data_IF_324554013617
#
_entry.id   IF_324554013617
#
_cell.length_a   1.000
_cell.length_b   1.000
_cell.length_c   1.000
_cell.angle_alpha   90.00
_cell.angle_beta   90.00
_cell.angle_gamma   90.00
#
_symmetry.space_group_name_H-M   'P 1'
#
loop_
_entity.id
_entity.type
_entity.pdbx_description
1 polymer ?
#
# COMPACT_ATOMS: atom_id res chain seq x y z
N UNK A 1 -7.23 10.61 -14.65
CA UNK A 1 -6.91 8.93 -14.74
C UNK A 1 -5.89 8.76 -15.31
N UNK A 2 -4.42 8.07 -14.89
CA UNK A 2 -3.37 7.69 -15.34
C UNK A 2 -3.05 6.59 -16.64
N UNK A 3 -2.22 7.38 -17.10
CA UNK A 3 -2.12 6.15 -18.21
C UNK A 3 -0.64 5.58 -18.18
N UNK A 4 0.97 6.38 -17.43
CA UNK A 4 1.56 5.57 -17.46
C UNK A 4 1.92 4.90 -15.73
N UNK A 5 2.91 3.89 -15.60
CA UNK A 5 2.78 3.31 -14.39
C UNK A 5 4.02 4.66 -13.54
N UNK A 6 3.83 4.58 -12.23
CA UNK A 6 4.44 5.42 -11.72
C UNK A 6 6.10 5.30 -11.28
N UNK A 7 7.03 6.04 -11.32
CA UNK A 7 8.12 5.83 -11.32
C UNK A 7 8.73 5.52 -9.34
N UNK A 8 9.56 4.48 -9.15
CA UNK A 8 10.02 4.19 -7.86
C UNK A 8 10.51 5.94 -7.30
N UNK A 9 10.53 6.63 -7.89
CA UNK A 9 11.22 8.13 -7.61
C UNK A 9 10.15 8.95 -7.13
N UNK A 10 8.85 9.17 -7.50
CA UNK A 10 7.88 9.35 -7.60
C UNK A 10 7.03 9.17 -6.20
N UNK A 11 7.08 8.02 -6.14
CA UNK A 11 6.38 7.18 -5.04
C UNK A 11 7.02 7.37 -3.79
N UNK A 12 8.42 7.64 -3.51
CA UNK A 12 9.61 7.93 -2.78
C UNK A 12 9.16 9.54 -2.10
N UNK A 13 9.47 10.40 -3.58
CA UNK A 13 8.94 11.63 -3.50
C UNK A 13 7.32 11.98 -2.36
N UNK A 14 6.41 11.32 -2.86
CA UNK A 14 5.22 11.09 -2.06
C UNK A 14 5.56 10.61 -1.19
N UNK A 15 6.08 9.37 -0.77
CA UNK A 15 6.10 8.73 0.64
C UNK A 15 6.56 9.86 1.95
N UNK A 16 7.39 10.86 1.30
CA UNK A 16 8.08 11.60 2.47
C UNK A 16 7.10 12.56 2.95
N UNK A 17 6.14 12.96 2.16
CA UNK A 17 5.26 13.90 2.20
C UNK A 17 3.88 13.59 3.37
N UNK A 18 4.05 11.90 3.32
CA UNK A 18 2.95 11.41 4.18
C UNK A 18 3.40 10.84 5.63
N UNK A 19 2.49 11.32 6.55
CA UNK A 19 2.67 11.43 8.02
C UNK A 19 1.91 9.24 8.30
N UNK A 20 2.53 8.95 9.17
CA UNK A 20 2.76 7.61 9.74
C UNK A 20 1.75 7.45 10.66
N UNK A 21 0.85 6.67 10.65
CA UNK A 21 -0.38 6.16 11.65
C UNK A 21 0.65 5.16 12.76
N UNK A 22 1.97 5.56 13.58
CA UNK A 22 2.58 4.99 14.05
C UNK A 22 1.93 3.93 14.93
N UNK A 23 0.88 4.28 15.95
CA UNK A 23 -0.91 4.04 16.88
C UNK A 23 -0.84 2.95 16.25
N UNK A 24 -1.35 3.05 15.11
CA UNK A 24 -2.60 1.90 14.16
C UNK A 24 -1.56 1.01 13.45
N UNK A 25 -0.22 0.81 14.02
CA UNK A 25 1.07 -0.50 13.50
C UNK A 25 -0.37 -1.62 13.55
N UNK A 26 0.09 -2.48 12.62
CA UNK A 26 -0.23 -4.08 12.53
C UNK A 26 0.73 -5.01 12.54
N UNK A 27 0.77 -5.98 13.60
CA UNK A 27 2.19 -6.87 13.63
C UNK A 27 2.05 -7.99 13.28
N UNK A 28 2.63 -9.40 12.52
CA UNK A 28 2.06 -10.40 12.84
C UNK A 28 3.26 -11.33 12.22
N UNK A 29 3.69 -12.35 12.90
CA UNK A 29 4.46 -13.49 12.82
C UNK A 29 3.94 -14.14 11.66
N UNK A 30 4.40 -15.07 10.95
CA UNK A 30 4.52 -15.72 9.85
C UNK A 30 5.77 -16.68 9.16
N UNK A 31 5.83 -18.09 9.32
CA UNK A 31 7.21 -19.01 9.53
C UNK A 31 8.42 -18.43 10.07
N UNK A 32 7.84 -17.80 11.19
CA UNK A 32 8.99 -17.50 12.37
C UNK A 32 9.75 -15.90 11.74
N UNK A 33 9.03 -15.37 10.60
CA UNK A 33 9.32 -14.03 9.99
C UNK A 33 8.47 -13.24 10.50
N UNK A 34 8.61 -12.19 10.98
CA UNK A 34 7.96 -10.90 11.05
C UNK A 34 7.25 -10.42 9.75
N UNK A 35 6.45 -9.37 9.91
CA UNK A 35 5.75 -8.51 9.01
C UNK A 35 4.79 -7.68 9.50
N UNK A 36 5.23 -5.98 9.67
CA UNK A 36 5.11 -5.37 9.88
C UNK A 36 4.36 -4.13 8.86
N UNK A 37 2.89 -3.81 9.14
CA UNK A 37 2.11 -2.50 8.25
C UNK A 37 1.85 -1.54 9.31
N UNK A 38 2.83 -0.42 8.79
CA UNK A 38 2.30 0.91 9.90
C UNK A 38 1.20 2.00 8.46
N UNK A 39 0.04 2.09 8.48
CA UNK A 39 -0.61 2.92 7.79
C UNK A 39 -0.55 4.66 7.98
N UNK A 40 -0.78 4.95 6.50
CA UNK A 40 -0.85 6.03 5.89
C UNK A 40 -1.62 7.13 6.33
N UNK A 41 -1.43 8.09 6.94
CA UNK A 41 -2.31 9.14 7.71
C UNK A 41 -2.97 9.87 5.77
N UNK A 42 -3.94 9.18 5.39
CA UNK A 42 -4.83 9.19 4.26
C UNK A 42 -5.29 10.81 4.43
N UNK A 43 -5.28 11.60 4.16
CA UNK A 43 -6.01 12.97 3.91
C UNK A 43 -7.10 13.27 3.70
N UNK A 44 -8.58 14.08 4.09
CA UNK A 44 -9.50 13.81 3.38
C UNK A 44 -9.58 14.20 1.78
N UNK A 45 -9.83 13.10 1.24
CA UNK A 45 -9.93 13.33 -0.15
C UNK A 45 -10.61 14.15 -0.96
N UNK A 46 -10.39 15.44 -1.66
CA UNK A 46 -11.06 16.11 -2.51
C UNK A 46 -11.74 15.45 -3.15
N UNK A 47 -11.14 14.28 -3.92
CA UNK A 47 -12.06 14.05 -4.92
C UNK A 47 -12.09 12.55 -5.30
N UNK A 48 -12.60 11.86 -6.02
CA UNK A 48 -12.27 10.58 -6.54
C UNK A 48 -10.79 10.37 -7.24
N UNK A 49 -11.00 11.44 -7.91
CA UNK A 49 -9.21 11.79 -8.92
C UNK A 49 -8.10 11.74 -8.81
N UNK A 50 -7.78 12.24 -7.01
CA UNK A 50 -6.61 12.73 -6.11
C UNK A 50 -6.42 10.94 -5.38
N UNK A 51 -7.90 9.99 -5.63
CA UNK A 51 -7.10 8.52 -5.33
C UNK A 51 -6.75 8.23 -6.38
N UNK A 52 -7.41 8.06 -7.41
CA UNK A 52 -7.13 7.99 -8.99
C UNK A 52 -5.18 7.83 -9.18
N UNK A 53 -5.44 8.95 -9.13
CA UNK A 53 -3.91 9.86 -9.10
C UNK A 53 -2.79 9.13 -8.53
N UNK A 54 -3.24 8.61 -7.22
CA UNK A 54 -2.28 7.65 -6.28
C UNK A 54 -1.86 7.92 -5.39
N UNK A 55 -2.08 7.18 -4.26
CA UNK A 55 -1.40 7.59 -2.92
C UNK A 55 -0.78 6.59 -2.18
N UNK A 56 0.26 7.25 -0.62
CA UNK A 56 0.45 6.26 -0.17
C UNK A 56 -0.18 5.85 0.78
N UNK A 57 -0.16 4.41 1.02
CA UNK A 57 -1.26 3.74 1.76
C UNK A 57 -0.50 3.61 3.21
N UNK A 58 0.84 3.54 3.20
CA UNK A 58 1.54 2.84 4.70
C UNK A 58 3.29 2.60 4.07
N UNK A 59 3.52 2.06 5.06
CA UNK A 59 5.00 1.16 4.84
C UNK A 59 4.74 0.12 5.46
N UNK A 60 5.19 -0.94 4.29
CA UNK A 60 5.08 -2.30 5.05
C UNK A 60 6.93 -3.05 5.15
N UNK A 61 6.66 -2.99 6.57
CA UNK A 61 8.14 -4.09 6.89
C UNK A 61 8.21 -5.62 6.87
N UNK A 62 8.89 -6.36 6.16
CA UNK A 62 9.01 -7.85 6.17
C UNK A 62 10.19 -7.98 6.13
N UNK A 63 10.45 -9.20 6.62
CA UNK A 63 11.71 -10.58 6.85
C UNK A 63 11.05 -11.76 5.36
N UNK A 64 10.09 -11.74 5.34
CA UNK A 64 9.94 -12.93 4.22
C UNK A 64 9.69 -12.22 2.73
N UNK A 65 10.64 -13.21 2.18
CA UNK A 65 10.02 -12.68 0.75
C UNK A 65 8.80 -13.53 0.40
N UNK A 66 8.02 -12.40 -0.62
CA UNK A 66 7.35 -12.47 -0.47
C UNK A 66 6.79 -13.98 -2.42
N UNK A 67 5.90 -14.92 -1.80
CA UNK A 67 6.06 -16.12 -2.68
C UNK A 67 5.32 -15.96 -4.33
N UNK A 68 4.91 -15.02 -4.00
CA UNK A 68 3.62 -14.80 -5.50
C UNK A 68 4.49 -13.46 -6.00
N UNK A 69 4.79 -12.66 -5.41
CA UNK A 69 5.39 -11.00 -5.88
C UNK A 69 7.07 -11.01 -6.33
N UNK A 70 7.38 -11.71 -5.30
CA UNK A 70 8.46 -11.07 -4.94
C UNK A 70 9.13 -10.30 -4.83
N UNK A 71 8.18 -10.13 -3.65
CA UNK A 71 8.74 -8.44 -2.68
C UNK A 71 10.22 -9.14 -2.27
N UNK A 72 11.26 -8.28 -1.86
CA UNK A 72 12.45 -8.90 -1.13
C UNK A 72 11.51 -8.54 0.53
N UNK A 73 12.39 -9.45 1.31
CA UNK A 73 12.68 -8.64 2.65
C UNK A 73 13.13 -7.00 2.58
N UNK A 74 12.39 -6.43 3.46
CA UNK A 74 13.54 -4.66 3.84
C UNK A 74 12.01 -4.06 3.92
N UNK A 75 11.98 -2.32 3.81
CA UNK A 75 11.12 -1.71 4.09
C UNK A 75 10.20 -1.28 2.70
N UNK A 76 9.07 -1.57 2.30
CA UNK A 76 8.74 -0.80 1.73
C UNK A 76 7.47 0.48 1.60
N UNK A 77 7.40 1.43 1.15
CA UNK A 77 6.47 2.61 0.80
C UNK A 77 5.39 1.51 -0.11
N UNK A 78 3.92 1.74 0.31
CA UNK A 78 3.32 0.78 -0.60
C UNK A 78 2.25 2.47 -1.17
N UNK A 79 2.34 2.00 -2.35
CA UNK A 79 1.47 2.88 -3.30
C UNK A 79 0.31 2.49 -3.98
N UNK A 80 -0.57 3.20 -4.17
CA UNK A 80 -2.30 2.61 -4.96
C UNK A 80 -2.13 3.48 -5.74
N UNK A 81 -2.57 3.22 -7.29
CA UNK A 81 -3.11 3.92 -8.38
C UNK A 81 -4.32 3.59 -9.16
N UNK A 82 -4.82 4.27 -10.25
CA UNK A 82 -5.68 3.89 -11.16
C UNK A 82 -4.82 4.18 -12.44
N UNK A 83 -4.00 2.86 -13.49
CA UNK A 83 -3.65 2.88 -14.32
C UNK A 83 -4.79 2.41 -15.65
N UNK A 84 -4.68 3.09 -16.84
CA UNK A 84 -5.41 2.66 -17.97
C UNK A 84 -6.90 2.31 -17.18
N UNK A 85 -7.71 2.64 -16.24
CA UNK A 85 -9.02 2.05 -15.90
C UNK A 85 -8.57 1.52 -14.56
N UNK A 86 -7.57 0.42 -14.37
CA UNK A 86 -7.36 -0.70 -13.22
C UNK A 86 -6.62 -0.44 -11.80
N UNK A 87 -7.04 -0.40 -11.02
CA UNK A 87 -6.23 -0.11 -10.20
C UNK A 87 -4.83 -1.20 -9.86
N UNK A 88 -3.88 -0.42 -9.28
CA UNK A 88 -2.49 -1.59 -9.29
C UNK A 88 -1.93 -1.26 -8.39
N UNK A 89 -0.80 -1.56 -7.56
CA UNK A 89 -0.55 -1.48 -6.11
C UNK A 89 1.17 -1.59 -6.85
N UNK A 90 2.03 -0.43 -5.83
CA UNK A 90 3.61 -0.79 -6.23
C UNK A 90 4.16 -1.17 -4.67
N UNK A 91 5.10 -1.15 -4.80
CA UNK A 91 5.75 -1.55 -3.39
C UNK A 91 7.67 -1.08 -3.92
N UNK A 92 7.69 -0.17 -3.06
CA UNK A 92 8.90 0.97 -3.43
C UNK A 92 9.48 0.94 -2.41
N UNK A 93 11.08 0.98 -2.75
CA UNK A 93 12.54 1.14 -1.62
C UNK A 93 13.50 1.58 -2.31
N UNK A 94 13.70 2.76 -1.62
CA UNK A 94 15.18 3.64 -2.50
C UNK A 94 15.32 4.21 -3.78
N UNK A 95 13.76 4.75 -4.02
CA UNK A 95 13.19 5.26 -5.17
C UNK A 95 13.23 3.92 -6.45
N UNK A 96 13.34 2.72 -6.36
CA UNK A 96 13.15 2.04 -6.94
C UNK A 96 11.38 1.24 -6.98
N UNK A 97 10.73 0.72 -7.54
CA UNK A 97 9.73 -0.28 -7.39
C UNK A 97 10.19 -1.69 -7.30
N UNK A 98 10.30 -2.06 -6.60
CA UNK A 98 10.81 -3.96 -6.14
C UNK A 98 9.38 -4.82 -6.24
N UNK A 99 8.77 -4.57 -6.08
CA UNK A 99 7.78 -5.19 -6.88
C UNK A 99 5.90 -4.96 -7.15
N UNK A 100 5.20 -5.33 -7.69
CA UNK A 100 3.90 -5.11 -8.11
C UNK A 100 3.24 -6.08 -7.58
N UNK A 101 1.77 -5.39 -6.86
CA UNK A 101 0.73 -5.94 -6.27
C UNK A 101 0.23 -7.48 -7.00
N UNK A 102 0.09 -8.72 -6.87
CA UNK A 102 -0.86 -9.33 -7.59
C UNK A 102 -2.71 -9.20 -7.62
N UNK A 103 -2.87 -8.68 -6.24
CA UNK A 103 -4.33 -8.15 -6.45
C UNK A 103 -4.07 -6.68 -5.56
N UNK A 104 -5.27 -6.00 -6.04
CA UNK A 104 -6.02 -5.19 -5.31
C UNK A 104 -7.14 -5.32 -4.70
N UNK A 105 -7.61 -4.54 -3.97
CA UNK A 105 -9.27 -4.96 -3.70
C UNK A 105 -9.44 -3.57 -2.40
N UNK A 106 -10.13 -2.71 -3.28
CA UNK A 106 -10.97 -1.82 -2.13
C UNK A 106 -12.36 -1.95 -1.72
N UNK A 107 -12.64 -2.25 -0.68
CA UNK A 107 -13.88 -1.76 0.11
C UNK A 107 -14.13 -0.19 0.36
N UNK A 108 -15.07 0.04 -0.61
CA UNK A 108 -15.86 1.32 0.06
C UNK A 108 -16.82 1.32 1.14
N UNK A 109 -16.47 1.72 2.38
CA UNK A 109 -17.08 1.84 3.77
C UNK A 109 -17.86 3.01 2.94
N UNK A 110 -19.30 3.11 2.82
CA UNK A 110 -20.10 4.18 2.81
C UNK A 110 -19.88 4.93 4.13
N UNK A 111 -19.88 6.59 4.31
CA UNK A 111 -20.08 7.04 5.37
C UNK A 111 -20.85 7.39 6.34
N UNK A 112 -20.86 6.53 6.89
CA UNK A 112 -22.12 5.99 7.89
C UNK A 112 -21.94 4.89 9.11
N UNK A 113 -21.37 5.04 9.95
CA UNK A 113 -21.29 4.16 11.41
C UNK A 113 -20.62 2.97 11.14
N UNK A 114 -19.62 2.21 10.09
CA UNK A 114 -19.32 1.69 10.10
C UNK A 114 -17.60 1.68 10.37
N UNK A 115 -16.98 1.58 11.68
CA UNK A 115 -15.64 1.45 11.27
C UNK A 115 -14.97 1.03 10.14
N UNK A 116 -13.79 1.54 9.79
CA UNK A 116 -13.07 1.24 8.96
C UNK A 116 -12.17 -0.14 9.52
N UNK A 117 -13.01 -1.38 8.47
CA UNK A 117 -11.80 -2.81 8.68
C UNK A 117 -10.11 -1.98 8.98
N UNK A 118 -9.49 -3.69 9.71
CA UNK A 118 -8.49 -3.22 9.45
C UNK A 118 -7.46 -3.40 8.39
N UNK A 119 -6.60 -3.06 7.67
CA UNK A 119 -6.15 -4.30 6.87
C UNK A 119 -5.77 -4.98 6.55
N UNK A 120 -6.14 -6.56 6.16
CA UNK A 120 -5.66 -7.21 5.89
C UNK A 120 -4.67 -8.00 4.84
N UNK A 121 -3.27 -8.94 5.35
CA UNK A 121 -2.42 -9.42 4.91
C UNK A 121 -2.41 -10.67 4.58
N UNK A 122 -2.49 -11.13 3.45
CA UNK A 122 -2.27 -12.54 3.03
C UNK A 122 -1.10 -13.27 3.03
N UNK A 123 -0.86 -14.51 3.29
CA UNK A 123 0.31 -15.33 3.33
C UNK A 123 0.84 -15.57 1.45
N UNK A 124 -0.30 -15.15 0.93
CA UNK A 124 0.00 -15.18 -0.73
C UNK A 124 -0.06 -13.82 -1.56
N UNK A 125 1.46 -13.76 -2.01
CA UNK A 125 1.05 -12.18 -2.49
C UNK A 125 1.00 -11.28 -1.66
N UNK A 126 1.38 -9.95 -1.79
CA UNK A 126 0.93 -8.77 -0.91
C UNK A 126 0.12 -8.33 -1.24
N UNK A 127 -1.24 -8.60 -0.84
CA UNK A 127 -2.47 -7.99 -0.84
C UNK A 127 -2.79 -7.00 0.02
N UNK A 128 -3.13 -5.23 -0.36
CA UNK A 128 -3.61 -4.19 0.19
C UNK A 128 -5.00 -4.24 0.25
N UNK A 129 -6.05 -4.52 1.63
CA UNK A 129 -7.11 -4.04 1.62
C UNK A 129 -7.00 -2.88 2.22
N UNK A 130 -7.73 -1.52 1.29
CA UNK A 130 -7.76 -0.34 2.34
C UNK A 130 -9.24 -0.59 2.86
N UNK A 131 -9.65 0.07 3.62
CA UNK A 131 -11.13 0.33 4.82
C UNK A 131 -11.26 1.55 4.71
#
# INVERSE_FOLDING_TARGET
MRKEKPTGKEIAEKSKKIKLKKEEVIEFEKKGKKIKFTPAEIPPLNSIEELEDGLIIGALENELEGDETKLPPGKHNIFVAKINGEWQGYAESDGEIKAEAVRVSFKRHYFGDQKAEKPKFHPEGWCVTIC
#
